data_IF_246633121320
#
_entry.id   IF_246633121320
#
_cell.length_a   1.000
_cell.length_b   1.000
_cell.length_c   1.000
_cell.angle_alpha   90.00
_cell.angle_beta   90.00
_cell.angle_gamma   90.00
#
_symmetry.space_group_name_H-M   'P 1'
#
loop_
_entity.id
_entity.type
_entity.pdbx_description
1 polymer ?
#
# COMPACT_ATOMS: atom_id res chain seq x y z
N UNK A 1 24.73 8.82 31.74
CA UNK A 1 24.21 7.94 30.33
C UNK A 1 22.60 7.84 30.84
N UNK A 2 21.59 8.40 30.30
CA UNK A 2 20.36 8.33 30.75
C UNK A 2 19.49 7.38 30.10
N UNK A 3 19.39 6.19 30.62
CA UNK A 3 18.41 5.25 30.04
C UNK A 3 16.99 5.81 29.53
N UNK A 4 17.17 5.97 28.19
CA UNK A 4 15.61 6.17 27.17
C UNK A 4 15.09 4.65 27.57
N UNK A 5 13.91 4.77 28.23
CA UNK A 5 13.08 3.78 28.84
C UNK A 5 11.88 4.10 27.74
N UNK A 6 11.40 2.96 26.77
CA UNK A 6 10.83 3.29 25.46
C UNK A 6 9.53 3.10 25.97
N UNK A 7 8.95 3.10 27.02
CA UNK A 7 7.16 3.19 27.13
C UNK A 7 7.62 5.09 27.09
N UNK A 8 8.05 5.62 27.67
CA UNK A 8 7.90 7.49 27.67
C UNK A 8 7.93 7.40 26.35
N UNK A 9 8.30 7.20 25.33
CA UNK A 9 8.16 7.44 23.83
C UNK A 9 6.97 7.31 22.89
N UNK A 10 6.35 6.16 23.78
CA UNK A 10 4.97 5.95 23.40
C UNK A 10 3.86 6.85 23.75
N UNK A 11 3.87 7.55 25.25
CA UNK A 11 2.54 8.15 25.55
C UNK A 11 2.75 9.40 24.95
N UNK A 12 4.52 10.34 24.76
CA UNK A 12 4.58 11.88 24.24
C UNK A 12 3.87 11.73 22.81
N UNK A 13 4.31 10.23 21.92
CA UNK A 13 4.00 10.74 20.73
C UNK A 13 2.25 10.30 20.29
N UNK A 14 1.00 10.88 21.17
CA UNK A 14 0.29 10.98 21.18
C UNK A 14 -0.38 10.89 19.34
N UNK A 15 -0.63 10.78 18.38
CA UNK A 15 -0.97 10.50 17.15
C UNK A 15 -0.47 11.85 16.43
N UNK A 16 0.12 11.27 15.49
CA UNK A 16 1.16 12.43 14.51
C UNK A 16 -0.10 13.25 13.69
N UNK A 17 0.10 14.12 12.81
CA UNK A 17 -0.71 14.87 12.08
C UNK A 17 -1.32 13.77 10.95
N UNK A 18 -0.98 13.02 10.63
CA UNK A 18 -1.68 11.42 9.85
C UNK A 18 -2.85 10.41 10.69
N UNK A 19 -2.45 10.30 11.52
CA UNK A 19 -3.40 9.30 12.69
C UNK A 19 -4.91 10.40 12.76
N UNK A 20 -5.55 11.23 12.21
CA UNK A 20 -6.57 12.30 12.30
C UNK A 20 -7.43 11.36 10.87
N UNK A 21 -6.09 11.18 9.33
CA UNK A 21 -6.85 10.41 8.22
C UNK A 21 -6.39 8.93 8.31
N UNK A 22 -5.99 8.52 8.89
CA UNK A 22 -5.95 7.04 9.20
C UNK A 22 -5.35 6.38 8.54
N UNK A 23 -3.87 7.05 7.95
CA UNK A 23 -2.91 6.55 7.28
C UNK A 23 -2.27 5.71 7.78
N UNK A 24 -1.98 3.91 7.50
CA UNK A 24 -1.13 2.66 7.69
C UNK A 24 -0.26 2.43 6.83
N UNK A 25 0.87 2.26 6.50
CA UNK A 25 1.80 1.77 6.25
C UNK A 25 2.02 0.43 5.91
N UNK A 26 1.20 -0.47 7.07
CA UNK A 26 1.55 -1.68 7.29
C UNK A 26 2.71 -2.02 8.00
N UNK A 27 4.23 -0.46 8.31
CA UNK A 27 5.39 -1.27 8.51
C UNK A 27 5.77 -0.80 9.59
N UNK A 28 6.52 -1.11 10.42
CA UNK A 28 7.28 -0.79 11.91
C UNK A 28 8.64 -1.02 11.93
N UNK A 29 9.41 -0.16 12.68
CA UNK A 29 11.05 -0.72 12.78
C UNK A 29 10.74 -1.57 11.71
N UNK A 30 11.10 -1.03 10.18
CA UNK A 30 11.63 -2.07 8.62
C UNK A 30 11.04 -3.21 8.78
N UNK A 31 10.50 -3.40 9.27
CA UNK A 31 8.96 -4.80 9.13
C UNK A 31 7.48 -4.22 8.88
N UNK A 32 6.94 -5.80 8.53
CA UNK A 32 5.85 -5.25 8.41
C UNK A 32 4.80 -5.79 9.62
N UNK A 33 3.99 -5.47 9.61
CA UNK A 33 3.36 -5.42 10.85
C UNK A 33 2.36 -6.36 11.19
N UNK A 34 2.04 -7.07 9.83
CA UNK A 34 1.00 -8.48 9.89
C UNK A 34 2.05 -9.69 9.70
N UNK A 35 3.23 -9.80 10.00
CA UNK A 35 4.41 -10.38 9.83
C UNK A 35 4.98 -10.82 8.54
N UNK A 36 4.48 -10.50 7.73
CA UNK A 36 4.62 -10.73 6.24
C UNK A 36 6.02 -10.03 5.79
N UNK A 37 6.60 -10.55 4.13
CA UNK A 37 7.70 -10.06 4.00
C UNK A 37 7.81 -8.37 3.21
N UNK A 38 8.51 -7.57 3.20
CA UNK A 38 8.45 -6.34 2.50
C UNK A 38 7.82 -6.42 1.43
N UNK A 39 7.30 -5.85 0.92
CA UNK A 39 7.04 -5.61 -0.26
C UNK A 39 5.76 -6.46 -0.60
N UNK A 40 4.76 -6.98 0.59
CA UNK A 40 3.52 -8.02 0.27
C UNK A 40 2.19 -6.99 0.63
N UNK A 41 2.29 -5.38 1.30
CA UNK A 41 1.50 -4.57 1.07
C UNK A 41 1.47 -3.90 -0.42
N UNK A 42 0.93 -2.19 -0.03
CA UNK A 42 0.87 -1.55 -1.40
C UNK A 42 1.85 -1.29 -1.75
N UNK A 43 3.00 -1.52 -0.72
CA UNK A 43 4.37 -1.08 -1.28
C UNK A 43 5.19 -1.94 -2.06
N UNK A 44 6.44 -2.26 -2.53
CA UNK A 44 7.53 -3.33 -2.64
C UNK A 44 8.75 -2.90 -0.75
N UNK A 45 9.69 -3.53 -1.20
CA UNK A 45 10.71 -3.83 -0.36
C UNK A 45 11.68 -2.66 -0.04
N UNK A 46 11.49 -1.47 -0.55
CA UNK A 46 12.14 0.02 -0.75
C UNK A 46 10.52 1.33 -0.43
N UNK A 47 9.57 0.77 -0.72
CA UNK A 47 8.67 1.23 -0.65
C UNK A 47 7.43 1.34 0.38
N UNK A 48 7.84 0.34 1.01
CA UNK A 48 6.50 -0.28 1.88
C UNK A 48 6.44 0.60 3.17
N UNK A 49 7.77 1.35 3.30
CA UNK A 49 7.49 1.89 4.98
C UNK A 49 6.83 3.53 4.49
N UNK A 50 6.74 3.68 3.24
CA UNK A 50 5.96 5.16 2.69
C UNK A 50 4.54 5.05 1.65
N UNK A 51 4.20 4.20 1.02
CA UNK A 51 3.08 3.40 0.47
C UNK A 51 2.24 2.97 1.52
N UNK A 52 1.06 3.94 1.68
CA UNK A 52 0.18 3.34 2.54
C UNK A 52 -0.10 1.76 2.22
N UNK A 53 -0.90 1.20 3.56
CA UNK A 53 -1.91 -0.19 3.34
C UNK A 53 -2.98 0.10 3.60
N UNK A 54 -2.95 1.42 4.37
CA UNK A 54 -4.46 2.33 4.78
C UNK A 54 -5.04 3.58 4.45
N UNK A 55 -5.66 4.13 4.23
CA UNK A 55 -5.88 5.31 3.61
C UNK A 55 -7.58 5.83 4.31
N UNK A 56 -7.61 7.03 4.93
CA UNK A 56 -9.11 7.26 5.53
C UNK A 56 -9.74 5.79 6.51
N UNK A 57 -8.99 4.86 6.85
CA UNK A 57 -9.57 4.08 7.47
C UNK A 57 -9.69 2.85 6.66
N UNK A 58 -9.72 2.91 5.47
CA UNK A 58 -9.91 1.73 4.19
C UNK A 58 -8.74 1.26 3.88
N UNK A 59 -8.65 0.02 4.38
CA UNK A 59 -7.75 -0.90 3.94
C UNK A 59 -7.61 -0.88 2.37
N UNK A 60 -6.45 -0.85 1.77
CA UNK A 60 -6.26 -1.44 0.12
C UNK A 60 -5.41 -2.48 -0.18
N UNK A 61 -4.66 -3.27 0.98
CA UNK A 61 -4.00 -3.67 0.79
C UNK A 61 -4.05 -5.17 -0.21
N UNK A 62 -5.15 -5.75 0.26
CA UNK A 62 -6.12 -6.43 -0.74
C UNK A 62 -6.15 -6.49 -2.16
N UNK A 63 -6.58 -5.14 -2.76
CA UNK A 63 -6.04 -4.31 -3.98
C UNK A 63 -4.95 -4.87 -4.55
N UNK A 64 -3.62 -4.18 -3.33
CA UNK A 64 -2.57 -4.03 -3.94
C UNK A 64 -1.74 -5.78 -4.75
N UNK A 65 -2.17 -6.26 -3.16
CA UNK A 65 -2.16 -7.96 -3.51
C UNK A 65 -2.38 -8.13 -4.95
N UNK A 66 -3.57 -7.85 -5.16
CA UNK A 66 -4.03 -8.54 -6.50
C UNK A 66 -3.17 -7.85 -7.73
N UNK A 67 -2.83 -6.70 -7.33
CA UNK A 67 -1.93 -5.92 -8.53
C UNK A 67 -0.66 -6.91 -8.91
N UNK A 68 0.23 -6.66 -7.22
CA UNK A 68 1.25 -7.63 -7.69
C UNK A 68 1.19 -8.76 -8.24
N UNK A 69 0.04 -10.05 -7.91
CA UNK A 69 -0.19 -10.90 -8.89
C UNK A 69 -0.35 -10.87 -10.21
N UNK A 70 -0.95 -9.59 -10.84
CA UNK A 70 -1.08 -9.37 -12.19
C UNK A 70 0.30 -9.15 -13.05
N UNK A 71 0.87 -7.92 -11.79
CA UNK A 71 2.38 -7.83 -12.09
C UNK A 71 3.30 -9.21 -12.20
N UNK A 72 3.07 -9.76 -11.56
CA UNK A 72 3.63 -11.56 -11.27
C UNK A 72 3.10 -12.01 -12.54
N UNK A 73 2.54 -11.80 -13.42
CA UNK A 73 1.87 -12.78 -14.31
C UNK A 73 2.77 -13.07 -15.93
N UNK A 74 2.99 -13.45 -16.17
CA UNK A 74 3.82 -13.76 -17.71
C UNK A 74 2.98 -13.04 -18.71
N UNK A 75 3.34 -12.12 -19.55
CA UNK A 75 3.12 -11.26 -20.56
C UNK A 75 1.69 -10.85 -19.99
N UNK A 76 1.32 -10.38 -18.64
CA UNK A 76 0.38 -9.91 -18.72
C UNK A 76 0.39 -7.99 -18.43
N UNK A 77 -0.65 -7.28 -19.24
CA UNK A 77 -0.45 -6.16 -19.43
C UNK A 77 -0.28 -5.07 -18.24
N UNK A 78 0.61 -4.48 -18.62
CA UNK A 78 0.32 -3.66 -17.09
C UNK A 78 -0.68 -2.79 -17.14
N UNK A 79 -1.23 -1.96 -17.90
CA UNK A 79 -1.78 -0.74 -18.03
C UNK A 79 -3.29 -1.84 -17.57
N UNK A 80 -3.51 -3.02 -17.83
CA UNK A 80 -4.54 -3.81 -17.53
C UNK A 80 -4.41 -3.79 -16.19
N UNK A 81 -3.37 -4.29 -15.33
CA UNK A 81 -2.87 -4.49 -14.00
C UNK A 81 -3.44 -2.93 -13.21
N UNK A 82 -2.62 -1.96 -13.39
CA UNK A 82 -3.29 -0.56 -12.96
C UNK A 82 -4.52 -0.24 -13.12
N UNK A 83 -5.02 -0.48 -14.11
CA UNK A 83 -6.44 -0.14 -14.17
C UNK A 83 -7.35 -1.44 -12.88
N UNK A 84 -7.36 -2.05 -13.00
CA UNK A 84 -7.55 -3.57 -12.30
C UNK A 84 -7.35 -2.61 -10.52
N UNK A 85 -6.33 -2.31 -10.36
CA UNK A 85 -5.55 -2.32 -9.00
C UNK A 85 -7.19 -0.91 -8.78
N UNK A 86 -7.02 0.25 -9.49
CA UNK A 86 -7.75 1.40 -9.30
C UNK A 86 -9.59 0.50 -8.95
N UNK A 87 -10.14 0.07 -9.72
CA UNK A 87 -11.29 -0.82 -9.29
C UNK A 87 -11.36 -1.66 -8.09
N UNK A 88 -10.35 -2.58 -7.61
CA UNK A 88 -10.39 -3.33 -6.62
C UNK A 88 -10.14 -2.42 -5.58
N UNK A 89 -9.71 -1.46 -5.69
CA UNK A 89 -9.72 -0.25 -4.20
C UNK A 89 -11.12 0.24 -4.25
N UNK A 90 -11.84 0.60 -5.80
CA UNK A 90 -13.17 1.27 -5.40
C UNK A 90 -13.73 -0.05 -4.53
N UNK A 91 -13.62 -1.15 -4.85
CA UNK A 91 -14.65 -2.43 -4.58
C UNK A 91 -14.60 -2.73 -3.14
N UNK A 92 -13.19 -2.79 -2.76
CA UNK A 92 -12.98 -2.65 -1.41
C UNK A 92 -13.03 -1.44 -0.56
N UNK A 93 -13.02 -0.16 -0.55
CA UNK A 93 -13.61 1.25 -0.27
C UNK A 93 -15.30 0.93 0.15
N UNK A 94 -15.79 0.43 -1.21
CA UNK A 94 -17.14 0.27 -1.06
C UNK A 94 -17.70 -1.09 -0.01
N UNK A 95 -16.78 -1.88 0.10
CA UNK A 95 -17.12 -2.68 1.07
C UNK A 95 -17.04 -2.82 2.54
N UNK A 96 -15.74 -1.87 2.61
CA UNK A 96 -15.73 -0.85 4.45
C UNK A 96 -16.29 0.07 4.28
N UNK A 97 -16.95 0.53 3.57
CA UNK A 97 -18.78 1.78 3.81
C UNK A 97 -17.59 2.84 3.32
N UNK A 98 -16.61 2.95 3.04
CA UNK A 98 -16.55 4.01 2.23
C UNK A 98 -17.44 5.19 1.71
N UNK A 99 -17.51 6.15 1.84
CA UNK A 99 -18.19 7.24 0.78
C UNK A 99 -17.54 6.83 -0.79
N UNK A 100 -18.57 7.51 -1.44
CA UNK A 100 -18.11 7.32 -3.35
C UNK A 100 -16.90 8.60 -3.56
N UNK A 101 -16.92 9.59 -2.69
CA UNK A 101 -15.64 10.67 -2.63
C UNK A 101 -14.40 10.05 -2.45
N UNK A 102 -13.95 9.65 -1.44
CA UNK A 102 -13.44 9.06 -0.70
C UNK A 102 -12.83 7.99 -1.44
N UNK A 103 -13.71 7.32 -1.74
CA UNK A 103 -12.95 5.84 -2.56
C UNK A 103 -12.53 6.48 -4.03
N UNK A 104 -13.33 7.38 -4.10
CA UNK A 104 -12.41 7.83 -6.11
C UNK A 104 -11.11 8.47 -5.59
N UNK A 105 -10.99 9.40 -4.79
CA UNK A 105 -9.80 9.81 -4.00
C UNK A 105 -8.81 9.10 -3.66
N UNK A 106 -8.90 7.50 -3.09
CA UNK A 106 -8.17 6.78 -2.75
C UNK A 106 -7.97 6.27 -3.92
N UNK A 107 -8.60 5.54 -4.66
CA UNK A 107 -8.15 4.58 -6.22
C UNK A 107 -7.89 5.98 -7.34
N UNK A 108 -8.29 7.24 -7.22
CA UNK A 108 -7.18 8.08 -8.29
C UNK A 108 -5.72 8.16 -7.64
N UNK A 109 -5.63 8.70 -6.72
CA UNK A 109 -3.70 8.67 -6.21
C UNK A 109 -3.15 7.28 -6.32
N UNK A 110 -3.88 5.89 -6.18
CA UNK A 110 -2.89 4.71 -6.25
C UNK A 110 -2.96 4.65 -8.21
N UNK A 111 -4.11 4.94 -8.69
CA UNK A 111 -3.52 4.61 -10.09
C UNK A 111 -2.72 5.86 -10.55
N UNK A 112 -2.63 7.10 -10.08
CA UNK A 112 -1.63 8.24 -10.72
C UNK A 112 0.01 7.45 -10.24
N UNK A 113 -0.25 7.32 -9.18
CA UNK A 113 0.92 7.06 -8.67
C UNK A 113 1.77 5.70 -9.32
N UNK A 114 0.93 4.13 -9.68
CA UNK A 114 1.12 3.28 -10.22
C UNK A 114 1.82 3.45 -11.80
N UNK A 115 0.98 4.46 -12.38
CA UNK A 115 0.97 4.84 -13.55
C UNK A 115 2.61 5.76 -13.79
N UNK A 116 3.02 6.26 -12.96
CA UNK A 116 4.31 7.52 -13.34
C UNK A 116 5.46 6.63 -12.38
N UNK A 117 5.18 5.60 -11.74
CA UNK A 117 6.35 5.10 -10.88
C UNK A 117 6.48 3.88 -10.78
N UNK A 118 5.12 2.71 -11.27
CA UNK A 118 4.91 1.43 -11.54
C UNK A 118 5.89 0.40 -12.64
N UNK A 119 6.44 1.39 -13.85
CA UNK A 119 7.04 0.54 -14.38
C UNK A 119 7.79 0.00 -14.38
N UNK A 120 9.13 0.24 -13.17
CA UNK A 120 9.95 -0.15 -12.45
C UNK A 120 9.96 -1.64 -11.79
N UNK A 121 8.97 -1.59 -11.29
CA UNK A 121 7.89 -2.36 -10.24
C UNK A 121 7.49 -4.03 -11.30
N UNK A 122 6.45 -3.34 -12.38
CA UNK A 122 6.49 -4.43 -13.40
C UNK A 122 7.48 -5.00 -14.04
N UNK A 123 8.38 -4.14 -14.44
CA UNK A 123 9.44 -5.03 -15.42
C UNK A 123 10.19 -6.09 -14.65
N UNK A 124 10.69 -5.41 -13.28
CA UNK A 124 11.47 -6.56 -12.41
C UNK A 124 10.55 -7.79 -12.02
N UNK A 125 9.36 -7.60 -11.81
CA UNK A 125 7.96 -8.82 -11.82
C UNK A 125 8.03 -9.48 -13.39
N UNK A 126 7.78 -8.85 -14.37
CA UNK A 126 7.79 -10.01 -15.72
C UNK A 126 9.55 -10.58 -16.03
N UNK A 127 10.31 -9.80 -15.60
CA UNK A 127 11.67 -10.19 -15.76
C UNK A 127 11.94 -11.71 -14.76
N UNK A 128 11.37 -11.54 -13.59
CA UNK A 128 11.41 -12.87 -12.40
C UNK A 128 10.37 -13.87 -13.03
N UNK A 129 8.66 -13.64 -13.72
CA UNK A 129 8.11 -14.72 -14.11
C UNK A 129 7.77 -14.90 -15.27
N UNK A 130 9.03 -14.33 -16.57
CA UNK A 130 8.94 -14.81 -17.47
C UNK A 130 10.36 -15.84 -17.37
N UNK A 131 10.77 -16.04 -16.84
CA UNK A 131 11.75 -16.99 -16.60
C UNK A 131 12.05 -18.30 -16.56
#
# INVERSE_FOLDING_TARGET
>A
MQECNIELTRQVQGGGFWDFLKFDSGTSNGARKDGNALGAGCGTVKSDAYVPDMLFGIDVSQACFQHDQSYSTCGFSRLTADTNLSNNILKDCNAQGGNALTCNVIAGVYSVSVSLFGASAFNQAQAQSCY
#
